data_IF_635224638347
#
_entry.id   IF_635224638347
#
_cell.length_a   1.000
_cell.length_b   1.000
_cell.length_c   1.000
_cell.angle_alpha   90.00
_cell.angle_beta   90.00
_cell.angle_gamma   90.00
#
_symmetry.space_group_name_H-M   'P 1'
#
loop_
_entity.id
_entity.type
_entity.pdbx_description
1 polymer ?
#
# COMPACT_ATOMS: atom_id res chain seq x y z
N UNK A 1 -8.85 -13.96 -21.28
CA UNK A 1 -8.19 -13.11 -20.39
C UNK A 1 -8.50 -11.54 -20.67
N UNK A 2 -9.50 -10.85 -19.67
CA UNK A 2 -9.41 -9.18 -19.97
C UNK A 2 -8.38 -8.89 -19.99
N UNK A 3 -7.36 -8.30 -20.78
CA UNK A 3 -5.98 -7.36 -20.32
C UNK A 3 -6.01 -5.99 -20.84
N UNK A 4 -7.76 -5.44 -20.91
CA UNK A 4 -7.99 -3.98 -21.18
C UNK A 4 -7.66 -3.36 -19.73
N UNK A 5 -6.71 -2.31 -19.86
CA UNK A 5 -6.20 -1.22 -18.66
C UNK A 5 -7.18 -0.96 -17.63
N UNK A 6 -8.57 -0.92 -17.92
CA UNK A 6 -9.86 -0.47 -17.14
C UNK A 6 -10.08 -1.54 -16.33
N UNK A 7 -10.08 -2.92 -17.11
CA UNK A 7 -10.34 -4.51 -16.13
C UNK A 7 -8.84 -4.53 -15.48
N UNK A 8 -8.04 -4.57 -15.65
CA UNK A 8 -6.53 -4.70 -14.81
C UNK A 8 -7.04 -3.78 -13.62
N UNK A 9 -6.90 -2.35 -13.83
CA UNK A 9 -7.30 -1.06 -12.93
C UNK A 9 -8.54 -1.70 -11.92
N UNK A 10 -9.59 -2.42 -12.44
CA UNK A 10 -10.81 -2.58 -11.52
C UNK A 10 -10.22 -3.56 -10.50
N UNK A 11 -9.32 -4.72 -11.43
CA UNK A 11 -8.86 -5.98 -10.29
C UNK A 11 -7.68 -5.33 -9.01
N UNK A 12 -6.85 -4.37 -9.74
CA UNK A 12 -5.90 -3.79 -8.95
C UNK A 12 -6.46 -2.95 -7.86
N UNK A 13 -7.79 -2.38 -7.48
CA UNK A 13 -8.73 -1.62 -6.92
C UNK A 13 -9.36 -2.47 -6.28
N UNK A 14 -9.76 -3.41 -6.48
CA UNK A 14 -10.11 -4.45 -5.61
C UNK A 14 -9.02 -4.93 -4.99
N UNK A 15 -7.78 -5.64 -5.01
CA UNK A 15 -7.24 -6.16 -4.32
C UNK A 15 -6.19 -5.10 -3.41
N UNK A 16 -6.53 -3.51 -3.91
CA UNK A 16 -6.08 -2.23 -3.06
C UNK A 16 -7.31 -2.45 -1.76
N UNK A 17 -8.23 -2.38 -1.92
CA UNK A 17 -9.09 -2.14 -0.93
C UNK A 17 -8.88 -3.85 0.15
N UNK A 18 -8.68 -4.43 -0.36
CA UNK A 18 -8.53 -5.81 0.55
C UNK A 18 -7.60 -5.52 1.53
N UNK A 19 -6.42 -5.09 0.89
CA UNK A 19 -5.19 -4.64 1.29
C UNK A 19 -5.54 -3.45 2.67
N UNK A 20 -6.05 -2.64 2.24
CA UNK A 20 -6.54 -1.49 3.54
C UNK A 20 -7.13 -2.18 4.66
N UNK A 21 -8.13 -3.10 4.20
CA UNK A 21 -8.55 -3.80 5.26
C UNK A 21 -7.60 -4.84 6.09
N UNK A 22 -6.64 -5.65 5.36
CA UNK A 22 -5.97 -6.30 6.08
C UNK A 22 -4.76 -5.29 6.67
N UNK A 23 -4.64 -3.94 6.47
CA UNK A 23 -3.55 -3.21 7.10
C UNK A 23 -4.25 -2.22 8.18
N UNK A 24 -5.66 -2.31 8.10
CA UNK A 24 -6.66 -1.54 9.24
C UNK A 24 -6.47 -2.64 10.35
N UNK A 25 -7.14 -3.88 9.63
CA UNK A 25 -7.13 -5.07 10.75
C UNK A 25 -5.59 -5.61 11.99
N UNK A 26 -4.80 -5.17 11.24
CA UNK A 26 -3.37 -5.42 11.40
C UNK A 26 -2.50 -4.24 12.76
N UNK A 27 -3.22 -3.21 11.97
CA UNK A 27 -3.33 -1.72 13.10
C UNK A 27 -1.56 -1.37 13.79
N UNK A 28 -0.75 -2.23 12.94
CA UNK A 28 0.92 -2.20 13.77
C UNK A 28 0.97 -1.14 14.20
N UNK A 29 1.28 -0.09 12.63
CA UNK A 29 2.12 1.39 12.51
C UNK A 29 1.32 2.42 13.86
N UNK A 30 0.02 2.64 13.69
CA UNK A 30 -0.50 3.19 14.84
C UNK A 30 -0.43 2.94 15.84
N UNK A 31 -0.68 1.42 16.33
CA UNK A 31 0.00 1.20 17.71
C UNK A 31 1.38 1.36 18.42
N UNK A 32 1.90 0.81 17.36
CA UNK A 32 3.20 0.60 17.44
C UNK A 32 4.63 1.45 17.62
N UNK A 33 4.72 2.30 15.87
CA UNK A 33 5.94 3.12 15.41
C UNK A 33 5.22 4.47 15.47
N UNK A 34 4.22 4.90 15.60
CA UNK A 34 4.01 6.16 15.42
C UNK A 34 3.57 6.59 16.67
N UNK A 35 3.59 5.90 17.63
CA UNK A 35 3.45 7.07 19.09
C UNK A 35 5.06 6.93 19.60
N UNK A 36 5.89 6.16 19.47
CA UNK A 36 7.46 6.31 19.44
C UNK A 36 7.81 7.40 18.76
N UNK A 37 7.31 7.58 17.58
CA UNK A 37 8.13 8.89 16.38
C UNK A 37 7.31 10.13 17.02
N UNK A 38 6.28 10.21 17.14
CA UNK A 38 5.78 11.24 18.28
C UNK A 38 6.56 11.98 19.05
N UNK A 39 6.78 10.37 20.58
CA UNK A 39 7.77 10.94 21.37
C UNK A 39 9.10 11.44 21.14
N UNK A 40 9.25 11.07 20.16
CA UNK A 40 11.10 11.86 19.76
C UNK A 40 10.79 12.54 18.74
N UNK A 41 10.01 13.42 18.57
CA UNK A 41 9.83 14.26 17.42
C UNK A 41 8.55 15.72 17.96
N UNK A 42 8.15 15.79 19.25
CA UNK A 42 7.08 16.35 19.66
C UNK A 42 6.66 17.93 18.70
N UNK A 43 5.80 17.69 18.06
CA UNK A 43 5.04 18.86 17.03
C UNK A 43 5.64 18.85 16.14
N UNK A 44 6.33 17.73 15.37
CA UNK A 44 6.57 17.97 14.47
C UNK A 44 5.66 16.62 13.37
N UNK A 45 5.63 17.06 11.98
CA UNK A 45 5.35 15.81 11.15
C UNK A 45 5.85 14.82 11.59
N UNK A 46 4.92 13.08 11.57
CA UNK A 46 6.12 12.28 11.22
C UNK A 46 5.16 11.31 10.74
N UNK A 47 6.11 10.58 9.83
CA UNK A 47 5.30 9.69 9.08
C UNK A 47 6.50 8.03 9.58
N UNK A 48 5.78 6.64 9.13
CA UNK A 48 6.36 5.69 10.22
C UNK A 48 7.48 5.04 9.00
N UNK A 49 7.44 4.03 9.25
CA UNK A 49 8.83 2.98 8.33
C UNK A 49 8.78 3.59 6.95
N UNK A 50 8.04 4.26 6.44
CA UNK A 50 7.75 5.11 4.99
C UNK A 50 8.58 5.88 4.55
N UNK A 51 9.55 6.36 5.74
CA UNK A 51 10.78 7.46 5.46
C UNK A 51 12.00 7.01 4.07
N UNK A 52 12.23 5.85 4.71
CA UNK A 52 13.57 5.25 3.94
C UNK A 52 13.56 4.50 2.91
N UNK A 53 12.31 4.47 1.88
CA UNK A 53 12.39 3.26 0.83
C UNK A 53 11.95 4.03 0.07
N UNK A 54 10.83 5.15 0.25
CA UNK A 54 9.93 5.55 -0.90
C UNK A 54 11.08 6.97 -1.61
N UNK A 55 11.29 6.72 -2.70
CA UNK A 55 12.39 7.06 -4.08
C UNK A 55 11.57 6.97 -5.31
N UNK A 56 10.77 7.99 -5.08
CA UNK A 56 9.90 8.80 -6.85
C UNK A 56 8.73 7.47 -6.97
N UNK A 57 7.60 8.21 -7.62
CA UNK A 57 6.56 7.24 -7.93
C UNK A 57 7.18 6.46 -8.94
N UNK A 58 7.15 5.46 -7.98
CA UNK A 58 7.72 3.91 -9.14
C UNK A 58 6.47 3.64 -9.49
N UNK A 59 5.77 4.25 -10.44
CA UNK A 59 4.89 3.80 -11.47
C UNK A 59 5.77 2.98 -12.84
N UNK A 60 5.62 2.10 -13.02
CA UNK A 60 6.30 1.63 -14.21
C UNK A 60 5.95 2.84 -15.70
N UNK A 61 6.51 2.67 -16.66
CA UNK A 61 6.49 3.40 -17.89
C UNK A 61 5.45 2.37 -18.83
N UNK A 62 4.24 2.46 -18.43
CA UNK A 62 3.09 1.55 -18.93
C UNK A 62 1.92 2.16 -18.80
N UNK A 63 1.13 1.61 -20.12
CA UNK A 63 -0.24 2.22 -20.04
C UNK A 63 -1.26 1.96 -18.85
N UNK A 64 -1.29 1.35 -18.07
CA UNK A 64 -2.18 1.36 -17.04
C UNK A 64 -1.53 1.90 -16.16
N UNK A 65 -0.73 2.02 -15.77
CA UNK A 65 0.04 2.93 -14.54
C UNK A 65 -0.18 4.42 -15.13
N UNK A 66 -0.05 5.02 -16.32
CA UNK A 66 -1.00 6.00 -16.58
C UNK A 66 -2.32 6.47 -16.74
N UNK A 67 -3.00 5.23 -16.93
CA UNK A 67 -4.31 5.15 -16.20
C UNK A 67 -4.48 5.28 -14.72
N UNK A 68 -3.91 4.55 -14.19
CA UNK A 68 -3.42 4.85 -12.74
C UNK A 68 -3.68 6.45 -12.38
N UNK A 69 -2.33 6.85 -12.60
CA UNK A 69 -1.92 8.08 -12.49
C UNK A 69 -3.08 9.02 -12.35
N UNK A 70 -3.66 9.12 -14.28
CA UNK A 70 -4.82 10.05 -14.44
C UNK A 70 -5.99 9.83 -13.42
N UNK A 71 -6.29 8.47 -12.93
CA UNK A 71 -7.71 8.58 -11.50
C UNK A 71 -6.90 9.08 -10.94
N UNK A 72 -5.92 9.17 -10.22
CA UNK A 72 -5.63 9.80 -9.34
C UNK A 72 -5.50 11.54 -9.79
N UNK A 73 -5.26 12.12 -10.43
CA UNK A 73 -5.12 13.30 -10.87
C UNK A 73 -6.66 13.80 -10.50
N UNK A 74 -7.53 13.01 -11.63
CA UNK A 74 -8.92 13.19 -11.09
C UNK A 74 -9.60 13.25 -9.99
N UNK A 75 -8.85 12.32 -8.69
CA UNK A 75 -9.63 12.27 -7.28
C UNK A 75 -8.93 13.20 -6.89
N UNK A 76 -7.20 13.34 -6.61
CA UNK A 76 -6.44 13.80 -5.37
C UNK A 76 -6.42 15.33 -5.90
N UNK A 77 -6.33 15.57 -7.40
CA UNK A 77 -5.99 16.63 -7.86
C UNK A 77 -4.27 16.52 -8.26
N UNK A 78 -3.71 17.40 -9.02
CA UNK A 78 -2.54 16.93 -9.96
C UNK A 78 -1.63 17.48 -8.75
N UNK A 79 -0.70 15.99 -8.38
CA UNK A 79 1.03 16.79 -7.88
C UNK A 79 1.72 18.32 -7.59
N UNK A 80 1.45 18.97 -8.80
CA UNK A 80 1.99 20.68 -8.60
C UNK A 80 0.67 21.65 -8.21
N UNK A 81 -0.26 21.04 -7.83
CA UNK A 81 -1.49 21.93 -7.58
C UNK A 81 -1.21 21.79 -5.49
N UNK A 82 -0.53 20.57 -4.80
CA UNK A 82 -0.58 20.12 -4.04
C UNK A 82 0.45 21.28 -2.75
N UNK A 83 -0.40 21.40 -1.29
CA UNK A 83 0.40 22.53 -0.49
C UNK A 83 1.65 21.50 -0.11
N UNK A 84 2.91 22.36 -0.08
CA UNK A 84 3.79 22.30 0.68
C UNK A 84 4.79 20.77 0.84
N UNK A 85 5.24 20.15 0.05
CA UNK A 85 5.78 18.65 0.77
C UNK A 85 6.46 18.70 2.29
N UNK A 86 5.83 18.10 2.96
CA UNK A 86 6.23 18.26 4.50
C UNK A 86 7.56 17.67 4.65
N UNK A 87 8.19 17.39 3.56
CA UNK A 87 9.93 16.82 3.86
C UNK A 87 9.80 15.75 4.21
N UNK A 88 8.90 15.25 4.99
CA UNK A 88 8.80 13.45 5.66
C UNK A 88 8.88 12.33 5.01
N UNK A 89 8.70 12.99 3.74
CA UNK A 89 8.07 11.80 2.61
C UNK A 89 8.68 12.36 1.38
N UNK A 90 9.34 11.73 0.28
CA UNK A 90 9.63 12.67 -1.14
C UNK A 90 8.29 12.18 -1.94
N UNK A 91 7.41 11.62 -1.25
CA UNK A 91 5.86 11.21 -2.26
C UNK A 91 5.74 12.60 -2.51
N UNK A 92 5.00 13.10 -4.06
CA UNK A 92 4.02 13.95 -4.05
C UNK A 92 3.09 13.90 -3.91
N UNK A 93 2.78 13.03 -3.43
CA UNK A 93 1.09 12.45 -2.14
C UNK A 93 1.17 12.79 -0.86
N UNK A 94 2.37 13.42 -0.47
CA UNK A 94 2.31 13.61 1.00
C UNK A 94 2.75 15.04 0.99
N UNK A 95 1.83 15.17 2.75
CA UNK A 95 1.84 16.75 3.07
C UNK A 95 2.39 16.48 4.65
N UNK A 96 2.01 17.58 5.21
CA UNK A 96 2.18 18.05 6.61
C UNK A 96 1.37 16.64 6.97
N UNK A 97 0.30 16.28 6.69
CA UNK A 97 -1.12 15.67 7.60
C UNK A 97 -1.12 14.47 7.06
N UNK A 98 -0.09 14.13 6.47
CA UNK A 98 -0.02 12.28 6.03
C UNK A 98 -0.21 12.77 4.57
N UNK A 99 -0.13 11.05 4.05
CA UNK A 99 -0.62 10.90 2.68
C UNK A 99 -2.41 11.10 2.26
N UNK A 100 -2.16 11.74 1.04
CA UNK A 100 -3.50 12.61 0.87
C UNK A 100 -4.50 11.20 0.06
N UNK A 101 -3.76 10.47 -0.61
CA UNK A 101 -4.09 9.32 -1.38
C UNK A 101 -4.79 8.44 -0.52
N UNK A 102 -6.26 8.04 -0.68
CA UNK A 102 -7.29 7.44 0.38
C UNK A 102 -7.22 5.69 -0.44
N UNK A 103 -7.19 5.64 -1.81
CA UNK A 103 -6.82 4.63 -2.60
C UNK A 103 -6.42 4.65 -3.94
N UNK A 104 -6.28 4.18 -5.17
CA UNK A 104 -5.16 4.43 -6.15
C UNK A 104 -4.01 4.49 -5.91
N UNK A 105 -3.37 3.94 -4.77
CA UNK A 105 -2.10 3.96 -4.30
C UNK A 105 -1.42 3.26 -5.54
N UNK A 106 0.49 3.55 -5.79
CA UNK A 106 1.09 2.95 -6.09
C UNK A 106 1.28 1.45 -5.53
N UNK A 107 1.90 0.20 -6.89
CA UNK A 107 2.03 -0.91 -5.69
C UNK A 107 3.48 -0.59 -4.29
N UNK A 108 4.12 -0.21 -5.03
CA UNK A 108 5.25 0.03 -3.80
C UNK A 108 4.72 0.35 -2.53
N UNK A 109 3.36 1.23 -2.66
CA UNK A 109 2.98 2.01 -1.40
C UNK A 109 2.09 1.19 -0.87
N UNK A 110 1.19 0.48 -1.66
CA UNK A 110 0.60 -0.88 -0.61
C UNK A 110 0.80 -1.95 -0.46
N UNK A 111 2.60 -2.34 -1.02
CA UNK A 111 3.32 -3.81 -0.47
C UNK A 111 3.96 -3.69 0.91
N UNK A 112 4.62 -2.30 0.84
CA UNK A 112 6.18 -2.38 1.46
C UNK A 112 5.22 -2.13 3.59
N UNK A 113 5.81 -2.85 3.90
CA UNK A 113 5.84 -3.04 5.82
C UNK A 113 7.30 -3.10 6.19
N UNK A 114 7.25 -2.98 7.07
CA UNK A 114 8.94 -2.69 8.12
C UNK A 114 9.06 -3.91 8.56
N UNK A 115 10.29 -4.71 8.51
CA UNK A 115 11.03 -5.60 9.24
C UNK A 115 10.11 -6.10 10.61
N UNK A 116 10.17 -5.00 12.00
CA UNK A 116 9.45 -5.11 13.08
C UNK A 116 8.24 -5.48 12.92
N UNK A 117 7.27 -5.21 12.03
CA UNK A 117 5.91 -5.15 11.24
C UNK A 117 5.98 -6.61 10.73
N UNK A 118 6.45 -6.93 10.21
CA UNK A 118 6.87 -8.38 9.30
C UNK A 118 6.62 -9.78 10.34
N UNK A 119 7.70 -9.26 11.22
CA UNK A 119 8.11 -10.04 12.26
C UNK A 119 7.42 -10.58 13.45
N UNK A 120 6.28 -9.40 13.31
CA UNK A 120 4.89 -9.29 14.02
C UNK A 120 4.23 -10.17 13.87
N UNK A 121 3.57 -9.68 12.30
CA UNK A 121 2.64 -11.29 11.58
C UNK A 121 3.14 -12.20 11.93
N UNK A 122 4.83 -12.76 11.64
CA UNK A 122 4.80 -14.23 11.76
C UNK A 122 4.57 -14.83 13.39
N UNK A 123 5.28 -13.32 14.33
CA UNK A 123 5.13 -14.25 15.78
C UNK A 123 3.71 -14.36 16.16
N UNK A 124 2.85 -13.14 16.24
CA UNK A 124 1.75 -12.78 16.55
C UNK A 124 0.45 -13.46 15.82
N UNK A 125 0.60 -13.75 14.80
CA UNK A 125 -0.08 -14.28 13.58
C UNK A 125 0.05 -15.45 13.29
N UNK A 126 1.17 -16.29 13.28
CA UNK A 126 1.33 -17.15 12.39
C UNK A 126 1.67 -16.81 11.14
N UNK A 127 1.77 -15.74 10.43
CA UNK A 127 1.91 -15.44 8.95
C UNK A 127 3.46 -15.21 8.19
N UNK A 128 3.24 -16.22 7.90
CA UNK A 128 4.92 -16.24 7.29
C UNK A 128 4.98 -15.88 5.38
N UNK A 129 4.08 -16.08 5.06
CA UNK A 129 4.46 -16.12 3.86
C UNK A 129 4.46 -14.55 3.06
N UNK A 130 4.28 -13.42 4.04
CA UNK A 130 4.00 -12.24 3.98
C UNK A 130 5.22 -11.49 3.36
N UNK A 131 5.52 -11.24 2.19
CA UNK A 131 6.69 -10.10 1.62
C UNK A 131 6.49 -9.36 0.66
N UNK A 132 6.87 -8.11 1.14
CA UNK A 132 6.58 -7.23 0.38
C UNK A 132 7.24 -6.92 -0.87
N UNK A 133 8.11 -7.82 -1.75
CA UNK A 133 8.16 -7.39 -2.46
C UNK A 133 7.61 -8.68 -3.65
N UNK A 134 7.63 -9.51 -3.23
CA UNK A 134 6.68 -10.50 -3.85
C UNK A 134 5.02 -9.62 -3.76
N UNK A 135 4.47 -8.99 -2.87
CA UNK A 135 3.42 -8.43 -2.77
C UNK A 135 3.64 -6.88 -3.97
N UNK A 136 4.81 -6.15 -3.86
CA UNK A 136 4.61 -5.34 -5.12
C UNK A 136 4.81 -5.75 -6.92
N UNK A 137 5.23 -7.01 -6.80
CA UNK A 137 5.19 -7.96 -8.04
C UNK A 137 4.22 -7.87 -8.41
N UNK A 138 3.43 -8.84 -7.22
CA UNK A 138 2.12 -9.42 -7.52
C UNK A 138 1.24 -8.51 -7.89
N UNK A 139 1.46 -6.97 -7.56
CA UNK A 139 0.42 -5.71 -7.63
C UNK A 139 0.80 -5.33 -9.15
N UNK A 140 1.52 -5.12 -9.37
CA UNK A 140 2.52 -4.86 -10.58
C UNK A 140 1.76 -5.49 -12.27
N UNK A 141 2.15 -6.78 -11.54
CA UNK A 141 1.39 -7.59 -12.69
C UNK A 141 -0.01 -7.75 -12.69
N UNK A 142 -0.83 -7.75 -11.40
CA UNK A 142 -2.25 -7.64 -11.64
C UNK A 142 -3.12 -6.18 -12.59
N UNK A 143 -2.07 -4.82 -12.14
CA UNK A 143 -2.27 -3.51 -13.04
C UNK A 143 -2.39 -3.79 -14.45
N UNK A 144 -0.82 -4.55 -14.78
CA UNK A 144 -0.58 -4.52 -16.22
C UNK A 144 -1.09 -5.39 -16.72
N UNK A 145 -2.15 -6.69 -16.28
CA UNK A 145 -2.62 -7.22 -16.55
C UNK A 145 -1.59 -8.71 -17.18
N UNK A 146 -0.52 -9.26 -16.18
CA UNK A 146 0.51 -10.17 -16.30
C UNK A 146 0.17 -11.36 -15.43
N UNK A 147 -0.70 -11.32 -14.59
CA UNK A 147 -1.24 -11.84 -13.47
C UNK A 147 -2.50 -12.68 -14.27
N UNK A 148 -2.07 -14.00 -14.63
CA UNK A 148 -3.28 -14.61 -14.91
C UNK A 148 -4.61 -14.76 -13.83
N UNK A 149 -5.76 -14.80 -14.14
CA UNK A 149 -7.16 -14.73 -12.97
C UNK A 149 -7.19 -15.57 -12.26
N UNK A 150 -6.59 -16.99 -12.46
CA UNK A 150 -6.34 -18.16 -11.32
C UNK A 150 -5.85 -17.22 -10.58
N UNK A 151 -4.59 -17.26 -10.51
CA UNK A 151 -3.28 -16.64 -9.81
C UNK A 151 -3.46 -15.32 -8.65
N UNK A 152 -4.30 -14.48 -9.42
CA UNK A 152 -5.08 -13.26 -9.27
C UNK A 152 -5.89 -13.80 -7.83
N UNK A 153 -6.95 -14.51 -8.28
CA UNK A 153 -8.11 -15.75 -7.44
C UNK A 153 -7.03 -16.16 -6.17
N UNK A 154 -6.20 -16.85 -6.13
CA UNK A 154 -5.26 -17.41 -5.06
C UNK A 154 -4.06 -16.15 -4.57
N UNK A 155 -4.07 -15.26 -5.08
CA UNK A 155 -3.42 -14.25 -4.13
C UNK A 155 -4.37 -13.32 -3.30
N UNK A 156 -5.54 -13.30 -4.02
CA UNK A 156 -6.59 -12.20 -3.50
C UNK A 156 -7.16 -13.30 -2.25
N UNK A 157 -7.22 -14.74 -2.43
CA UNK A 157 -7.52 -15.29 -1.11
C UNK A 157 -6.66 -15.61 -0.29
N UNK A 158 -5.61 -15.75 -0.59
CA UNK A 158 -4.25 -15.92 0.41
C UNK A 158 -4.45 -14.20 1.26
N UNK A 159 -4.84 -13.30 0.89
CA UNK A 159 -4.78 -12.28 1.82
C UNK A 159 -6.05 -11.99 2.42
N UNK A 160 -7.58 -12.68 2.19
CA UNK A 160 -8.44 -12.98 2.91
C UNK A 160 -8.08 -13.85 4.12
N UNK A 161 -7.10 -15.24 4.23
CA UNK A 161 -6.96 -15.25 4.96
C UNK A 161 -5.39 -15.02 6.20
N UNK A 162 -5.30 -14.22 5.12
CA UNK A 162 -4.13 -13.45 6.60
C UNK A 162 -5.42 -12.61 7.29
N UNK A 163 -6.06 -11.84 6.90
CA UNK A 163 -7.74 -11.15 7.61
C UNK A 163 -8.01 -11.41 8.19
N UNK A 164 -8.62 -13.14 8.10
CA UNK A 164 -9.24 -14.13 9.29
C UNK A 164 -8.20 -14.35 10.02
N UNK A 165 -6.87 -14.46 10.00
CA UNK A 165 -5.82 -14.76 11.00
C UNK A 165 -5.09 -13.46 12.25
N UNK A 166 -5.56 -12.61 11.38
CA UNK A 166 -5.26 -11.15 12.29
C UNK A 166 -6.43 -11.18 13.47
N UNK A 167 -7.93 -11.05 12.38
CA UNK A 167 -9.47 -11.02 13.38
C UNK A 167 -9.43 -11.81 14.36
N UNK A 168 -9.39 -13.21 14.40
CA UNK A 168 -9.46 -14.19 14.98
C UNK A 168 -8.82 -14.26 16.03
N UNK A 169 -7.49 -13.64 16.64
CA UNK A 169 -6.68 -13.49 17.24
C UNK A 169 -6.70 -12.09 18.20
N UNK A 170 -7.61 -10.97 17.43
CA UNK A 170 -8.22 -9.85 18.33
C UNK A 170 -9.23 -9.90 19.23
N UNK A 171 -9.89 -11.26 18.94
CA UNK A 171 -11.15 -11.30 20.01
C UNK A 171 -10.33 -11.87 21.31
#
# INVERSE_FOLDING_TARGET
MDTRPEACLQRYLKTESLLHHFYTFFDYCSRVCIPKLIAASPGKPVAACCKDRYYQVYDLDHPSFDLLRRERESLYGSPADQPENSGVSPCEYHTATGCLLKDHKSPVCLSFMCRPAIDALREKHGIYTYDYLGFNYALEWILTGDMPEKEWRTFYESLEDMIRKISSKAA
#
